data_IF_196300346279
#
_entry.id   IF_196300346279
#
_cell.length_a   1.000
_cell.length_b   1.000
_cell.length_c   1.000
_cell.angle_alpha   90.00
_cell.angle_beta   90.00
_cell.angle_gamma   90.00
#
_symmetry.space_group_name_H-M   'P 1'
#
loop_
_entity.id
_entity.type
_entity.pdbx_description
1 polymer ?
#
# COMPACT_ATOMS: atom_id res chain seq x y z
N UNK A 1 33.27 18.77 0.25
CA UNK A 1 32.07 19.41 0.80
C UNK A 1 31.05 19.57 0.14
N UNK A 2 29.62 18.78 -0.16
CA UNK A 2 28.57 18.84 -1.00
C UNK A 2 28.37 18.29 -2.41
N UNK A 3 28.80 17.14 -2.21
CA UNK A 3 27.76 16.21 -3.19
C UNK A 3 26.78 16.12 -2.62
N UNK A 4 25.79 16.41 -2.96
CA UNK A 4 24.23 16.38 -3.07
C UNK A 4 24.15 15.42 -4.27
N UNK A 5 24.32 13.89 -3.46
CA UNK A 5 23.84 13.15 -4.13
C UNK A 5 22.60 12.90 -3.56
N UNK A 6 21.80 13.16 -4.63
CA UNK A 6 20.22 12.85 -4.49
C UNK A 6 19.98 11.34 -4.44
N UNK A 7 19.61 11.10 -3.07
CA UNK A 7 19.05 9.97 -3.05
C UNK A 7 17.87 9.61 -2.99
N UNK A 8 17.83 8.97 -4.39
CA UNK A 8 17.01 8.22 -5.01
C UNK A 8 16.64 7.11 -4.00
N UNK A 9 16.30 7.66 -3.09
CA UNK A 9 15.27 6.38 -2.08
C UNK A 9 14.21 5.98 -2.87
N UNK A 10 14.78 4.53 -3.03
CA UNK A 10 13.41 3.65 -4.42
C UNK A 10 12.51 3.79 -3.24
N UNK A 11 11.70 4.06 -3.11
CA UNK A 11 10.31 4.21 -1.88
C UNK A 11 9.98 2.67 -2.17
N UNK A 12 9.78 2.20 -1.06
CA UNK A 12 9.52 0.96 -0.65
C UNK A 12 8.00 0.70 -1.39
N UNK A 13 8.36 -1.22 -1.80
CA UNK A 13 7.09 -1.17 -2.83
C UNK A 13 5.68 -0.77 -1.92
N UNK A 14 5.78 -0.93 -0.45
CA UNK A 14 4.42 -0.91 0.34
C UNK A 14 3.84 0.74 -0.33
N UNK A 15 5.19 1.65 -0.46
CA UNK A 15 4.47 3.17 -0.05
C UNK A 15 3.78 3.49 -1.48
N UNK A 16 4.23 2.77 -2.80
CA UNK A 16 3.40 2.63 -4.32
C UNK A 16 2.15 1.92 -3.81
N UNK A 17 2.42 0.77 -3.40
CA UNK A 17 0.92 0.49 -3.30
C UNK A 17 0.04 1.13 -2.66
N UNK A 18 0.39 1.84 -1.44
CA UNK A 18 -0.73 2.30 -0.35
C UNK A 18 -0.87 3.78 -1.28
N UNK A 19 -0.31 4.58 -1.84
CA UNK A 19 -0.76 5.26 -2.74
C UNK A 19 -1.79 5.50 -3.89
N UNK A 20 -1.75 3.99 -4.41
CA UNK A 20 -2.49 3.71 -5.27
C UNK A 20 -4.34 2.84 -4.72
N UNK A 21 -4.07 2.51 -3.60
CA UNK A 21 -4.89 2.17 -2.55
C UNK A 21 -5.64 3.73 -2.13
N UNK A 22 -5.17 4.93 -1.93
CA UNK A 22 -5.68 5.91 -1.11
C UNK A 22 -5.92 6.40 -2.75
N UNK A 23 -5.61 6.40 -3.91
CA UNK A 23 -6.11 6.93 -4.90
C UNK A 23 -7.38 6.24 -5.29
N UNK A 24 -7.82 4.50 -5.06
CA UNK A 24 -9.06 4.30 -5.32
C UNK A 24 -10.24 4.49 -4.61
N UNK A 25 -9.27 5.17 -3.09
CA UNK A 25 -10.34 5.58 -2.01
C UNK A 25 -10.82 6.93 -2.04
N UNK A 26 -9.88 7.94 -2.29
CA UNK A 26 -10.11 9.52 -2.25
C UNK A 26 -10.57 9.70 -4.19
N UNK A 27 -9.80 9.13 -4.67
CA UNK A 27 -10.02 9.88 -6.44
C UNK A 27 -11.29 9.17 -6.77
N UNK A 28 -10.86 7.80 -7.21
CA UNK A 28 -11.87 6.93 -7.47
C UNK A 28 -13.39 6.59 -7.07
N UNK A 29 -13.57 6.87 -5.84
CA UNK A 29 -14.45 6.70 -4.66
C UNK A 29 -15.11 5.10 -5.17
N UNK A 30 -13.97 3.62 -5.74
CA UNK A 30 -14.72 2.37 -5.90
C UNK A 30 -14.55 1.60 -4.76
N UNK A 31 -13.76 1.89 -3.43
CA UNK A 31 -13.51 1.18 -2.59
C UNK A 31 -13.80 2.39 -1.59
N UNK A 32 -13.96 1.75 -0.27
CA UNK A 32 -14.53 2.87 1.23
C UNK A 32 -13.52 2.60 1.63
N UNK A 33 -12.30 3.39 2.71
CA UNK A 33 -12.30 2.83 4.07
C UNK A 33 -12.40 2.09 5.00
N UNK A 34 -13.65 1.85 5.29
CA UNK A 34 -14.28 0.55 5.91
C UNK A 34 -14.75 -0.63 5.12
N UNK A 35 -14.14 -0.68 3.86
CA UNK A 35 -14.02 -2.04 3.24
C UNK A 35 -13.10 -2.95 3.24
N UNK A 36 -13.28 -3.85 3.58
CA UNK A 36 -12.09 -4.97 4.04
C UNK A 36 -10.75 -5.02 2.69
N UNK A 37 -9.70 -5.18 3.00
CA UNK A 37 -8.33 -4.99 2.08
C UNK A 37 -8.81 -5.78 1.20
N UNK A 38 -9.29 -7.07 1.09
CA UNK A 38 -9.26 -8.14 0.11
C UNK A 38 -9.98 -7.42 -0.93
N UNK A 39 -11.18 -6.33 -0.75
CA UNK A 39 -11.93 -5.78 -2.05
C UNK A 39 -11.26 -5.52 -3.31
N UNK A 40 -9.83 -4.98 -3.11
CA UNK A 40 -8.92 -4.04 -3.67
C UNK A 40 -8.37 -5.26 -4.90
N UNK A 41 -8.24 -6.49 -4.39
CA UNK A 41 -7.98 -7.69 -5.15
C UNK A 41 -8.08 -7.90 -6.21
N UNK A 42 -9.53 -7.33 -7.09
CA UNK A 42 -10.36 -7.14 -7.86
C UNK A 42 -10.02 -6.05 -8.73
N UNK A 43 -9.03 -5.24 -8.32
CA UNK A 43 -8.35 -4.04 -8.49
C UNK A 43 -7.03 -4.18 -9.58
N UNK A 44 -6.42 -4.80 -8.48
CA UNK A 44 -4.94 -5.22 -8.76
C UNK A 44 -4.58 -6.20 -9.28
N UNK A 45 -5.74 -7.49 -9.85
CA UNK A 45 -5.63 -8.56 -10.66
C UNK A 45 -4.54 -9.54 -10.72
N UNK A 46 -3.44 -9.37 -11.26
CA UNK A 46 -2.44 -10.73 -11.47
C UNK A 46 -1.04 -9.89 -10.24
N UNK A 47 -1.42 -8.30 -10.34
CA UNK A 47 -0.52 -8.35 -9.31
C UNK A 47 -0.97 -8.21 -7.82
N UNK A 48 -2.23 -8.84 -7.67
CA UNK A 48 -2.45 -8.97 -6.28
C UNK A 48 -2.03 -9.78 -5.49
N UNK A 49 -1.08 -11.47 -6.42
CA UNK A 49 -1.04 -12.27 -5.21
C UNK A 49 0.56 -11.74 -4.71
N UNK A 50 1.50 -10.71 -5.63
CA UNK A 50 2.44 -10.24 -4.95
C UNK A 50 1.92 -9.30 -3.91
N UNK A 51 1.13 -8.15 -4.43
CA UNK A 51 1.06 -7.59 -2.45
C UNK A 51 -0.01 -8.34 -1.73
N UNK A 52 -0.76 -9.51 -1.29
CA UNK A 52 -1.11 -10.45 -0.66
C UNK A 52 -0.05 -10.55 0.36
N UNK A 53 0.95 -11.00 -0.48
CA UNK A 53 2.13 -11.48 0.21
C UNK A 53 3.31 -10.34 1.27
N UNK A 54 3.29 -8.92 0.83
CA UNK A 54 3.79 -8.49 1.40
C UNK A 54 2.80 -7.79 2.26
N UNK A 55 1.91 -7.68 1.96
CA UNK A 55 0.98 -7.26 3.15
C UNK A 55 0.89 -8.24 4.40
N UNK A 56 1.09 -9.49 4.28
CA UNK A 56 1.51 -10.96 5.25
C UNK A 56 2.55 -10.73 5.73
N UNK A 57 3.43 -10.07 5.46
CA UNK A 57 4.54 -9.95 5.89
C UNK A 57 4.61 -8.81 6.75
N UNK A 58 3.77 -7.98 7.09
CA UNK A 58 3.51 -6.49 7.87
C UNK A 58 2.58 -6.99 8.35
N UNK A 59 2.08 -8.00 9.20
CA UNK A 59 0.66 -8.84 9.35
C UNK A 59 -0.32 -8.00 9.27
N UNK A 60 -0.75 -7.51 8.09
CA UNK A 60 -2.02 -7.36 7.41
C UNK A 60 -3.05 -8.43 7.28
N UNK A 61 -3.99 -8.63 7.64
CA UNK A 61 -4.81 -9.35 7.67
C UNK A 61 -5.45 -9.10 6.15
N UNK A 62 -6.24 -9.88 4.99
CA UNK A 62 -6.80 -9.00 3.64
C UNK A 62 -8.33 -8.85 4.21
N UNK A 63 -8.90 -9.50 5.82
CA UNK A 63 -9.90 -9.24 6.46
C UNK A 63 -9.74 -7.65 6.92
N UNK A 64 -9.02 -6.86 6.85
CA UNK A 64 -8.59 -5.67 7.73
C UNK A 64 -8.80 -4.49 7.16
N UNK A 65 -9.75 -3.10 7.64
CA UNK A 65 -10.12 -1.93 6.85
C UNK A 65 -9.15 -1.09 6.29
N UNK A 66 -9.24 -0.87 4.58
CA UNK A 66 -8.56 -0.51 4.16
C UNK A 66 -7.78 0.71 4.82
N UNK A 67 -8.74 1.78 6.15
CA UNK A 67 -8.31 2.65 6.52
C UNK A 67 -6.59 2.17 7.52
N UNK A 68 -6.48 0.86 7.63
CA UNK A 68 -5.55 0.43 8.72
C UNK A 68 -3.95 0.36 7.88
N UNK A 69 -4.19 -0.35 6.48
CA UNK A 69 -3.26 -0.02 5.41
C UNK A 69 -2.86 1.43 5.68
N UNK A 70 -3.73 2.50 5.15
CA UNK A 70 -3.52 4.01 5.03
C UNK A 70 -3.47 4.79 6.24
N UNK A 71 -3.18 3.97 7.23
CA UNK A 71 -2.55 4.75 8.79
C UNK A 71 -1.23 4.51 8.53
N UNK A 72 -0.97 3.28 8.33
CA UNK A 72 0.76 3.18 8.13
C UNK A 72 1.66 4.84 7.68
N UNK A 73 2.60 5.07 8.67
CA UNK A 73 3.31 6.54 8.31
C UNK A 73 4.39 6.12 7.55
N UNK A 74 5.00 5.22 7.95
CA UNK A 74 6.25 4.49 7.48
C UNK A 74 6.40 3.02 7.30
N UNK A 75 7.01 2.84 6.15
CA UNK A 75 7.29 1.47 5.48
C UNK A 75 9.03 1.08 5.85
N UNK A 76 9.88 0.95 6.87
CA UNK A 76 10.98 0.96 7.01
C UNK A 76 11.07 -0.50 7.24
N UNK A 77 11.62 -1.41 6.47
CA UNK A 77 12.28 -2.98 6.54
C UNK A 77 13.21 -2.62 7.63
N UNK A 78 13.09 -3.49 9.16
CA UNK A 78 14.12 -3.45 9.88
C UNK A 78 15.64 -3.97 9.70
#
# INVERSE_FOLDING_TARGET
MTEAIADLVVAHPMVKFQRQVESLVKKSKVVRPSDPIWKIAFLFGDDWAHWKQELEEFDFSTQDPIQELLAVQSWEED
#
